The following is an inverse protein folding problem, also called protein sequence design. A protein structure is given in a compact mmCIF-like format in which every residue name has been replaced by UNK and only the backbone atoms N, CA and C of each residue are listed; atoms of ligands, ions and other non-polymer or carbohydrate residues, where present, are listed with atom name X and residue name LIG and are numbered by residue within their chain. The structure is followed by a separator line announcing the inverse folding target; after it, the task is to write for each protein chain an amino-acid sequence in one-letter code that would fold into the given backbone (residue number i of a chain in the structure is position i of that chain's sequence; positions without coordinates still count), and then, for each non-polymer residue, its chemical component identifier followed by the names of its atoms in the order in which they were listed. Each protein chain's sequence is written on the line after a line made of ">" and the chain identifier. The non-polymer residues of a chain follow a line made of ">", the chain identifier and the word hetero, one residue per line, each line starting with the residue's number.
data_IF_169525355121
#
_entry.id   IF_169525355121
#
_cell.length_a   1.000
_cell.length_b   1.000
_cell.length_c   1.000
_cell.angle_alpha   90.00
_cell.angle_beta   90.00
_cell.angle_gamma   90.00
#
_symmetry.space_group_name_H-M   'P 1'
#
loop_
_entity.id
_entity.type
_entity.pdbx_description
1 polymer ?
#
# COMPACT_ATOMS: atom_id res chain seq x y z
N UNK A 1 -0.66 3.04 -12.47
CA UNK A 1 0.32 2.86 -11.03
C UNK A 1 -0.29 2.26 -9.87
N UNK A 2 -0.29 1.59 -8.47
CA UNK A 2 -0.81 0.39 -7.67
C UNK A 2 -1.59 1.48 -7.41
N UNK A 3 -0.55 2.57 -6.63
CA UNK A 3 -1.75 3.27 -5.73
C UNK A 3 -2.49 4.09 -5.73
N UNK A 4 -3.48 4.00 -6.73
CA UNK A 4 -4.89 4.80 -7.10
C UNK A 4 -5.77 3.97 -7.02
N UNK A 5 -5.68 2.25 -7.22
CA UNK A 5 -6.48 1.66 -6.97
C UNK A 5 -6.85 0.70 -5.69
N UNK A 6 -5.75 0.69 -4.51
CA UNK A 6 -6.03 0.13 -3.31
C UNK A 6 -6.25 1.17 -2.20
N UNK A 7 -6.22 2.10 -2.34
CA UNK A 7 -7.20 3.21 -1.13
C UNK A 7 -5.89 4.77 -1.36
N UNK A 8 -6.23 5.20 0.04
CA UNK A 8 -5.40 6.50 -0.15
C UNK A 8 -3.88 6.01 0.56
N UNK A 9 -3.09 6.29 -0.20
CA UNK A 9 -1.92 6.36 0.02
C UNK A 9 -1.36 7.30 1.19
N UNK A 10 -1.00 6.57 2.30
CA UNK A 10 -0.35 7.61 3.69
C UNK A 10 1.63 7.42 3.36
N UNK A 11 1.88 6.11 3.01
CA UNK A 11 3.29 6.55 3.08
C UNK A 11 3.78 5.22 1.98
N UNK A 12 5.09 5.18 1.44
CA UNK A 12 6.31 3.90 1.24
C UNK A 12 7.21 4.38 1.70
N UNK A 13 8.09 3.14 2.43
CA UNK A 13 9.27 3.21 2.75
C UNK A 13 9.92 2.95 1.42
N UNK A 14 10.93 4.21 1.46
CA UNK A 14 12.17 4.11 0.09
C UNK A 14 13.17 4.48 0.63
N UNK A 15 14.47 3.82 -0.21
CA UNK A 15 15.36 4.68 -0.02
C UNK A 15 15.18 6.02 -0.31
N UNK A 16 16.79 6.95 -0.21
CA UNK A 16 17.00 8.26 -0.45
C UNK A 16 17.11 8.55 -1.67
N UNK A 17 17.06 7.54 -2.90
CA UNK A 17 17.54 7.47 -4.38
C UNK A 17 15.57 6.87 -4.78
N UNK A 18 14.78 6.49 -3.74
CA UNK A 18 13.24 6.26 -4.16
C UNK A 18 13.02 4.51 -4.84
N UNK A 19 14.52 3.86 -4.49
CA UNK A 19 14.60 2.43 -4.57
C UNK A 19 13.71 1.67 -3.43
N UNK A 20 13.28 0.37 -3.71
CA UNK A 20 12.82 -0.63 -3.06
C UNK A 20 13.63 -1.61 -2.58
N UNK A 21 14.18 -1.35 -1.90
CA UNK A 21 15.10 -2.50 -1.08
C UNK A 21 14.56 -3.57 -0.12
N UNK A 22 13.75 -4.41 -0.91
CA UNK A 22 13.11 -4.95 0.41
C UNK A 22 12.11 -5.80 -0.77
N UNK A 23 12.15 -7.35 -0.11
CA UNK A 23 11.46 -8.14 -0.64
C UNK A 23 9.92 -8.61 -0.69
N UNK A 24 9.21 -6.96 0.07
CA UNK A 24 7.86 -6.80 -0.33
C UNK A 24 7.64 -5.95 0.13
N UNK A 25 6.60 -4.73 -0.86
CA UNK A 25 6.47 -3.62 -0.85
C UNK A 25 5.69 -3.12 0.31
N UNK A 26 5.59 -2.32 1.62
CA UNK A 26 5.03 -1.70 2.72
C UNK A 26 4.04 -0.81 2.56
N UNK A 27 3.03 -0.71 2.02
CA UNK A 27 1.87 0.61 1.91
C UNK A 27 1.12 0.85 2.99
N UNK A 28 0.92 2.29 3.71
CA UNK A 28 0.21 2.36 4.16
C UNK A 28 -1.46 2.87 4.08
N UNK A 29 -2.39 2.45 4.32
CA UNK A 29 -3.71 2.82 3.18
C UNK A 29 -4.76 2.64 4.59
N UNK A 30 -5.92 3.54 4.09
CA UNK A 30 -7.15 4.21 4.79
C UNK A 30 -7.62 2.86 3.93
N UNK A 31 -8.67 1.92 4.33
CA UNK A 31 -9.64 1.11 4.08
C UNK A 31 -10.93 0.63 4.69
N UNK A 32 -11.72 0.27 4.11
CA UNK A 32 -13.26 -0.27 4.60
C UNK A 32 -12.29 -1.80 5.37
N UNK A 33 -12.97 -2.23 6.33
CA UNK A 33 -12.65 -3.66 6.83
C UNK A 33 -13.79 -4.12 6.64
N UNK A 34 -15.31 -3.66 6.34
CA UNK A 34 -16.35 -4.34 6.36
C UNK A 34 -16.88 -4.62 5.03
N UNK A 35 -15.86 -4.53 4.38
CA UNK A 35 -15.94 -5.33 2.96
C UNK A 35 -14.98 -5.83 2.04
N UNK A 36 -15.06 -6.41 1.76
CA UNK A 36 -13.90 -8.13 1.02
C UNK A 36 -12.89 -7.16 0.89
N UNK A 37 -11.79 -7.60 1.53
CA UNK A 37 -10.65 -7.22 0.74
C UNK A 37 -9.84 -7.56 -0.26
N UNK A 38 -8.96 -7.24 -1.26
CA UNK A 38 -8.42 -7.55 -2.26
C UNK A 38 -7.27 -8.93 -1.72
N UNK A 39 -7.46 -9.79 -2.24
CA UNK A 39 -6.24 -10.67 -1.98
C UNK A 39 -4.73 -10.51 -2.64
N UNK A 40 -5.01 -9.92 -3.74
CA UNK A 40 -3.78 -9.62 -4.31
C UNK A 40 -4.16 -8.59 -5.96
N UNK A 41 -2.99 -8.42 -6.72
CA UNK A 41 -2.97 -7.66 -7.67
C UNK A 41 -2.04 -7.94 -9.02
N UNK A 42 -2.90 -7.99 -10.07
CA UNK A 42 -1.37 -7.99 -11.33
C UNK A 42 -0.59 -7.17 -11.55
N UNK A 43 0.61 -6.40 -11.12
CA UNK A 43 1.62 -5.72 -11.04
C UNK A 43 2.26 -5.83 -12.48
N UNK A 44 3.14 -4.70 -12.89
CA UNK A 44 4.62 -4.81 -14.04
C UNK A 44 5.08 -4.03 -12.67
N UNK A 45 6.32 -5.15 -12.92
CA UNK A 45 7.38 -4.41 -11.68
C UNK A 45 9.27 -4.19 -12.75
N UNK A 46 9.69 -3.11 -13.29
CA UNK A 46 11.10 -2.71 -13.62
C UNK A 46 10.12 -2.49 -15.59
N UNK A 47 11.05 -2.63 -16.45
CA UNK A 47 10.74 -1.93 -17.84
C UNK A 47 10.32 -3.28 -19.09
N UNK A 48 9.99 -4.21 -18.52
CA UNK A 48 9.88 -5.40 -19.02
C UNK A 48 8.26 -5.64 -19.14
N UNK A 49 7.43 -6.54 -20.47
CA UNK A 49 6.45 -6.76 -20.55
C UNK A 49 5.84 -7.88 -19.26
N UNK A 50 6.68 -8.74 -19.02
CA UNK A 50 6.03 -9.38 -17.69
C UNK A 50 5.09 -8.90 -16.53
N UNK A 51 3.68 -9.58 -16.54
CA UNK A 51 2.53 -9.19 -15.43
C UNK A 51 3.03 -10.50 -14.31
N UNK A 52 3.07 -9.68 -12.88
CA UNK A 52 3.37 -11.12 -11.82
C UNK A 52 2.04 -10.39 -11.18
N UNK A 53 1.59 -11.37 -10.44
CA UNK A 53 1.05 -11.43 -9.58
C UNK A 53 1.08 -11.85 -8.52
N UNK A 54 0.79 -10.44 -7.44
CA UNK A 54 0.78 -9.67 -6.04
C UNK A 54 0.28 -10.37 -5.00
N UNK A 55 0.16 -11.25 -3.89
CA UNK A 55 -0.34 -11.29 -3.05
C UNK A 55 -0.49 -10.47 -2.02
N UNK A 56 -1.53 -9.42 -1.27
CA UNK A 56 -1.49 -8.66 -0.31
C UNK A 56 -1.70 -9.23 1.15
N UNK A 57 -1.07 -8.86 2.09
CA UNK A 57 -0.63 -8.96 3.17
C UNK A 57 -0.98 -7.75 4.07
N UNK A 58 -2.62 -7.98 5.21
CA UNK A 58 -2.95 -7.04 5.94
C UNK A 58 -2.39 -7.10 7.48
N UNK A 59 -1.93 -6.12 7.86
CA UNK A 59 -1.50 -5.66 9.10
C UNK A 59 -2.22 -4.48 9.63
N UNK A 60 -2.83 -4.84 11.02
CA UNK A 60 -3.07 -3.51 11.71
C UNK A 60 -2.28 -2.55 11.94
N UNK A 61 -2.75 -1.18 11.68
CA UNK A 61 -1.76 0.11 12.03
C UNK A 61 -1.68 0.03 13.14
N UNK A 62 -0.94 0.34 14.55
CA UNK A 62 -0.20 0.77 15.79
C UNK A 62 -0.97 1.95 15.87
N UNK A 63 -1.93 2.06 16.70
CA UNK A 63 -2.56 3.46 16.96
C UNK A 63 -1.50 4.50 17.17
N UNK A 64 -0.44 4.80 17.60
CA UNK A 64 0.71 5.85 17.53
C UNK A 64 1.40 5.98 16.23
N UNK A 65 1.02 5.78 15.11
CA UNK A 65 1.25 5.51 13.74
C UNK A 65 -0.20 6.09 12.99
N UNK A 66 -1.22 6.06 13.87
CA UNK A 66 -2.46 6.66 13.28
C UNK A 66 -2.42 8.52 13.10
N UNK A 67 -1.96 9.38 12.39
CA UNK A 67 -2.29 10.64 11.92
C UNK A 67 -3.51 11.50 12.95
N UNK A 68 -3.16 11.30 13.91
CA UNK A 68 -4.71 12.07 14.47
C UNK A 68 -4.89 13.29 13.29
N UNK A 69 -4.39 13.71 13.04
CA UNK A 69 -4.97 15.13 12.12
C UNK A 69 -6.10 14.81 10.94
N UNK A 70 -5.95 13.38 10.37
CA UNK A 70 -6.87 13.31 9.55
C UNK A 70 -8.20 12.70 9.35
N UNK A 71 -8.88 12.67 11.26
CA UNK A 71 -9.96 12.88 11.76
C UNK A 71 -11.03 13.88 11.67
N UNK A 72 -10.51 15.18 12.06
CA UNK A 72 -11.07 16.52 11.81
C UNK A 72 -11.35 16.84 10.39
N UNK A 73 -12.24 16.30 10.28
CA UNK A 73 -13.77 16.89 9.15
C UNK A 73 -14.32 15.62 8.52
N UNK A 74 -15.20 15.75 9.40
CA UNK A 74 -16.94 15.01 8.26
C UNK A 74 -17.72 14.88 9.91
#
# INVERSE_FOLDING_TARGET
>A
MIGDHAGIRINVETDEQGCYIGKFMKIRVLIDIFKPLWRGSRVRVGAGTMVHWVDFKYERLPSSQIPHSKYRNS
#
